data_IF_212133662406
#
_entry.id   IF_212133662406
#
_cell.length_a   1.000
_cell.length_b   1.000
_cell.length_c   1.000
_cell.angle_alpha   90.00
_cell.angle_beta   90.00
_cell.angle_gamma   90.00
#
_symmetry.space_group_name_H-M   'P 1'
#
loop_
_entity.id
_entity.type
_entity.pdbx_description
1 polymer ?
#
# COMPACT_ATOMS: atom_id res chain seq x y z
N UNK A 1 10.26 -0.14 -15.49
CA UNK A 1 9.81 -0.04 -13.56
C UNK A 1 11.28 -0.78 -13.26
N UNK A 2 11.34 -2.14 -13.34
CA UNK A 2 12.55 -3.17 -12.59
C UNK A 2 14.20 -2.41 -13.09
N UNK A 3 14.36 -1.61 -14.01
CA UNK A 3 15.39 -1.39 -14.86
C UNK A 3 15.72 -0.04 -13.64
N UNK A 4 14.75 1.01 -13.35
CA UNK A 4 14.85 2.23 -13.37
C UNK A 4 15.27 1.56 -11.72
N UNK A 5 14.82 0.87 -10.76
CA UNK A 5 15.32 0.33 -9.50
C UNK A 5 16.19 -0.25 -9.17
N UNK A 6 17.05 -1.07 -10.16
CA UNK A 6 18.27 -2.20 -9.62
C UNK A 6 19.43 -0.91 -9.67
N UNK A 7 20.00 -1.23 -8.79
CA UNK A 7 21.99 -0.80 -9.14
C UNK A 7 22.28 -0.81 -10.35
N UNK A 8 23.42 0.65 -11.05
CA UNK A 8 23.93 1.04 -11.36
C UNK A 8 25.40 -0.27 -11.50
N UNK A 9 25.26 -0.71 -12.74
CA UNK A 9 25.98 -1.96 -12.89
C UNK A 9 27.34 -1.64 -12.65
N UNK A 10 27.87 -0.30 -12.83
CA UNK A 10 29.24 0.70 -12.37
C UNK A 10 29.50 0.43 -11.66
N UNK A 11 28.49 1.48 -10.25
CA UNK A 11 29.03 2.08 -9.39
C UNK A 11 28.03 0.84 -8.38
N UNK A 12 27.43 -0.06 -8.55
CA UNK A 12 26.74 -0.55 -7.55
C UNK A 12 25.84 0.08 -6.35
N UNK A 13 24.98 0.99 -6.84
CA UNK A 13 24.32 2.43 -6.00
C UNK A 13 22.60 2.30 -6.74
N UNK A 14 22.02 2.46 -6.28
CA UNK A 14 21.04 3.25 -6.73
C UNK A 14 20.86 4.69 -7.33
N UNK A 15 21.22 4.60 -8.37
CA UNK A 15 21.18 6.33 -8.80
C UNK A 15 19.83 7.42 -9.47
N UNK A 16 19.41 8.18 -8.58
CA UNK A 16 18.09 8.63 -8.99
C UNK A 16 17.82 9.06 -10.01
N UNK A 17 18.57 9.53 -10.38
CA UNK A 17 18.32 9.97 -12.24
C UNK A 17 17.48 8.85 -12.56
N UNK A 18 17.82 7.41 -12.82
CA UNK A 18 17.41 5.97 -13.55
C UNK A 18 16.07 6.55 -13.37
N UNK A 19 15.57 6.61 -12.02
CA UNK A 19 13.82 6.67 -11.53
C UNK A 19 13.49 7.52 -12.13
N UNK A 20 14.05 9.22 -11.71
CA UNK A 20 13.59 10.38 -12.37
C UNK A 20 12.85 10.12 -14.10
N UNK A 21 14.26 9.93 -14.71
CA UNK A 21 14.42 9.59 -16.17
C UNK A 21 13.13 8.12 -16.81
N UNK A 22 12.93 7.04 -15.64
CA UNK A 22 11.74 6.33 -16.07
C UNK A 22 10.59 7.04 -15.86
N UNK A 23 10.42 7.60 -15.26
CA UNK A 23 8.62 8.68 -14.58
C UNK A 23 9.01 9.54 -15.78
N UNK A 24 9.87 10.59 -16.19
CA UNK A 24 9.75 11.26 -17.55
C UNK A 24 9.30 10.72 -19.21
N UNK A 25 9.94 9.57 -18.92
CA UNK A 25 9.41 8.33 -20.09
C UNK A 25 8.18 7.61 -20.30
N UNK A 26 7.55 7.84 -18.87
CA UNK A 26 6.61 7.14 -18.54
C UNK A 26 5.22 7.63 -17.55
N UNK A 27 4.59 8.81 -18.02
CA UNK A 27 3.68 9.22 -17.64
C UNK A 27 2.96 8.89 -16.57
N UNK A 28 2.68 7.31 -17.44
CA UNK A 28 1.37 6.64 -16.90
C UNK A 28 1.96 6.26 -15.11
N UNK A 29 3.21 6.06 -14.96
CA UNK A 29 3.86 6.09 -13.41
C UNK A 29 3.20 6.75 -12.17
N UNK A 30 3.19 8.42 -12.85
CA UNK A 30 2.78 9.74 -11.87
C UNK A 30 1.65 9.85 -10.66
N UNK A 31 0.87 8.65 -10.98
CA UNK A 31 -0.19 8.21 -10.06
C UNK A 31 0.18 7.58 -9.20
N UNK A 32 0.85 6.52 -8.94
CA UNK A 32 1.36 5.98 -8.13
C UNK A 32 3.08 6.69 -7.67
N UNK A 33 3.58 7.07 -8.35
CA UNK A 33 5.06 8.10 -7.80
C UNK A 33 4.31 9.04 -6.47
N UNK A 34 3.64 9.79 -7.37
CA UNK A 34 3.12 10.94 -6.61
C UNK A 34 2.15 10.29 -5.18
N UNK A 35 1.38 9.17 -5.08
CA UNK A 35 1.07 9.06 -3.78
C UNK A 35 2.30 8.00 -2.75
N UNK A 36 3.47 7.92 -3.85
CA UNK A 36 4.34 6.55 -2.52
C UNK A 36 4.89 8.05 -2.00
N UNK A 37 5.51 9.31 -2.67
CA UNK A 37 5.62 10.73 -2.53
C UNK A 37 5.01 11.42 -1.14
N UNK A 38 3.43 10.85 -1.11
CA UNK A 38 2.81 11.58 -0.74
C UNK A 38 3.18 10.85 1.16
N UNK A 39 2.13 11.91 2.15
CA UNK A 39 1.95 10.99 3.79
C UNK A 39 2.03 9.47 3.33
N UNK A 40 0.55 9.34 2.20
CA UNK A 40 0.15 8.11 2.57
C UNK A 40 1.69 6.80 2.07
N UNK A 41 2.42 7.26 1.62
CA UNK A 41 3.80 5.90 1.63
C UNK A 41 4.41 6.58 2.70
N UNK A 42 4.23 7.23 3.68
CA UNK A 42 5.33 7.30 4.71
C UNK A 42 4.54 6.85 6.18
N UNK A 43 3.69 5.67 6.31
CA UNK A 43 3.25 5.06 7.36
C UNK A 43 3.88 5.28 8.39
N UNK A 44 3.14 5.61 9.96
CA UNK A 44 4.20 5.46 11.07
C UNK A 44 4.74 4.42 11.38
N UNK A 45 4.43 3.16 11.04
CA UNK A 45 4.88 1.79 11.20
C UNK A 45 4.00 0.93 10.64
N UNK A 46 4.30 -0.34 10.73
CA UNK A 46 3.41 -1.66 10.00
C UNK A 46 2.40 -1.62 10.52
N UNK A 47 1.88 -1.15 11.86
CA UNK A 47 0.78 -0.98 12.83
C UNK A 47 -0.25 -0.19 12.21
N UNK A 48 0.17 0.72 11.45
CA UNK A 48 -1.01 1.63 11.33
C UNK A 48 -1.17 1.69 9.83
N UNK A 49 -0.87 1.24 8.98
CA UNK A 49 -1.06 0.43 7.84
C UNK A 49 -2.12 0.35 7.26
N UNK A 50 -2.52 0.47 6.65
CA UNK A 50 -4.10 -0.11 5.54
C UNK A 50 -3.48 -1.32 4.22
N UNK A 51 -4.10 -2.32 3.95
CA UNK A 51 -3.87 -3.33 3.37
C UNK A 51 -4.98 -3.35 2.65
N UNK A 52 -4.73 -3.25 0.76
CA UNK A 52 -5.61 -3.84 0.21
C UNK A 52 -5.44 -4.66 -1.10
N UNK A 53 -6.85 -5.37 -1.17
CA UNK A 53 -6.37 -6.38 -2.22
C UNK A 53 -6.28 -5.91 -3.95
N UNK A 54 -5.05 -5.83 -4.77
CA UNK A 54 -5.28 -5.20 -5.78
C UNK A 54 -5.73 -5.57 -6.81
N UNK A 55 -6.24 -7.11 -6.42
CA UNK A 55 -6.84 -7.90 -7.44
C UNK A 55 -8.77 -7.73 -7.11
N UNK A 56 -9.45 -7.62 -8.02
CA UNK A 56 -11.00 -8.17 -7.97
C UNK A 56 -10.73 -9.93 -8.17
N UNK A 57 -11.81 -10.36 -6.99
CA UNK A 57 -11.66 -11.90 -7.11
C UNK A 57 -13.25 -12.28 -7.28
N UNK A 58 -13.42 -13.17 -8.61
CA UNK A 58 -14.63 -13.78 -8.35
C UNK A 58 -15.29 -14.69 -7.45
N UNK A 59 -16.18 -14.46 -7.18
CA UNK A 59 -16.79 -15.55 -6.14
C UNK A 59 -18.04 -16.03 -6.24
N UNK A 60 -18.05 -17.18 -6.60
CA UNK A 60 -18.99 -18.27 -6.65
C UNK A 60 -19.43 -18.76 -5.55
N UNK A 61 -21.09 -19.11 -5.20
CA UNK A 61 -21.72 -19.78 -3.95
C UNK A 61 -21.91 -21.00 -4.20
N UNK A 62 -22.53 -21.79 -4.22
CA UNK A 62 -23.48 -23.25 -3.96
C UNK A 62 -23.81 -23.63 -5.01
N UNK A 63 -25.20 -21.96 -5.51
CA UNK A 63 -25.90 -21.50 -5.98
C UNK A 63 -25.67 -21.20 -7.99
N UNK A 64 -24.50 -21.23 -7.56
CA UNK A 64 -24.17 -20.45 -8.92
C UNK A 64 -23.99 -19.15 -9.29
N UNK A 65 -24.29 -18.57 -8.01
CA UNK A 65 -24.38 -16.73 -8.04
C UNK A 65 -22.70 -16.25 -8.04
N UNK A 66 -22.40 -15.19 -8.55
CA UNK A 66 -21.13 -15.09 -8.90
C UNK A 66 -20.94 -13.43 -8.50
N UNK A 67 -20.41 -12.85 -7.74
CA UNK A 67 -20.01 -12.06 -7.15
C UNK A 67 -18.63 -11.37 -7.59
N UNK A 68 -18.24 -10.15 -7.30
CA UNK A 68 -16.63 -9.58 -8.17
C UNK A 68 -16.76 -8.87 -5.98
N UNK A 69 -15.79 -9.78 -5.45
CA UNK A 69 -15.13 -8.91 -4.30
C UNK A 69 -13.81 -8.39 -4.65
N UNK A 70 -13.52 -7.14 -3.06
CA UNK A 70 -12.35 -6.77 -3.49
C UNK A 70 -12.51 -6.74 -1.28
N UNK A 71 -10.96 -6.65 -0.80
CA UNK A 71 -10.93 -6.82 0.48
C UNK A 71 -9.75 -6.06 0.82
N UNK A 72 -10.55 -5.28 2.08
CA UNK A 72 -9.07 -4.42 2.70
C UNK A 72 -9.16 -4.61 3.81
N UNK A 73 -8.12 -3.99 4.79
CA UNK A 73 -7.81 -4.71 5.86
C UNK A 73 -7.84 -2.97 6.98
N UNK A 74 -8.26 -3.00 7.93
CA UNK A 74 -8.41 -0.87 8.17
C UNK A 74 -7.52 -1.13 9.74
N UNK A 75 -6.39 -0.62 10.17
CA UNK A 75 -5.91 -0.99 11.05
C UNK A 75 -6.74 -0.13 12.42
N UNK A 76 -7.43 -1.23 13.18
CA UNK A 76 -8.07 -0.49 14.73
C UNK A 76 -7.38 0.20 15.39
N UNK A 77 -6.09 0.32 15.53
CA UNK A 77 -5.34 1.40 15.74
C UNK A 77 -5.21 2.89 15.08
N UNK A 78 -5.60 2.79 14.22
CA UNK A 78 -5.80 4.00 13.46
C UNK A 78 -4.57 3.99 12.55
N UNK A 79 -5.17 4.96 11.29
CA UNK A 79 -4.08 5.00 10.20
C UNK A 79 -3.39 6.44 10.28
N UNK A 80 -1.86 6.47 10.90
CA UNK A 80 -1.20 7.23 10.93
C UNK A 80 0.41 7.53 10.15
N UNK A 81 0.15 8.58 9.25
CA UNK A 81 1.86 8.60 8.86
C UNK A 81 2.51 9.83 9.17
N UNK A 82 3.52 9.49 9.20
CA UNK A 82 4.91 10.81 9.04
C UNK A 82 4.87 11.88 8.32
N UNK A 83 5.54 12.83 8.70
CA UNK A 83 5.91 13.83 7.37
C UNK A 83 7.04 13.43 7.27
N UNK A 84 7.88 14.22 6.27
CA UNK A 84 9.09 13.53 5.44
C UNK A 84 10.19 14.46 6.34
N UNK A 85 10.17 15.19 6.99
CA UNK A 85 10.77 15.86 7.94
C UNK A 85 11.16 14.45 8.98
N UNK A 86 9.62 14.22 9.91
CA UNK A 86 9.98 13.18 10.93
C UNK A 86 10.38 11.74 10.37
N UNK A 87 10.21 11.56 9.25
CA UNK A 87 10.82 10.23 8.54
C UNK A 87 12.52 10.64 8.29
N UNK A 88 12.81 11.43 7.97
CA UNK A 88 14.20 11.51 7.70
C UNK A 88 15.10 11.84 9.08
N UNK A 89 14.41 12.62 10.14
CA UNK A 89 14.78 12.42 11.36
C UNK A 89 14.97 10.84 12.11
N UNK A 90 13.92 10.35 12.04
CA UNK A 90 13.58 8.50 13.01
C UNK A 90 15.42 7.55 11.91
N UNK A 91 15.25 8.30 10.44
CA UNK A 91 16.13 7.07 9.54
C UNK A 91 17.52 7.53 10.00
N UNK A 92 17.94 9.02 10.25
CA UNK A 92 19.30 9.00 11.07
C UNK A 92 19.61 8.20 12.29
N UNK A 93 18.40 6.96 12.92
CA UNK A 93 18.97 6.37 13.81
C UNK A 93 18.57 5.18 14.05
N UNK A 94 17.40 5.26 13.24
CA UNK A 94 16.73 4.15 13.16
C UNK A 94 16.20 3.53 11.86
N UNK A 95 16.63 2.80 10.93
CA UNK A 95 16.36 2.51 9.70
C UNK A 95 15.35 1.69 9.66
N UNK A 96 15.13 0.63 10.77
CA UNK A 96 14.82 -0.58 10.67
C UNK A 96 13.45 -0.24 11.95
N UNK A 97 13.06 1.12 12.21
CA UNK A 97 11.77 1.99 13.60
C UNK A 97 10.28 0.55 12.88
N UNK A 98 10.00 0.92 11.66
CA UNK A 98 8.91 -0.01 11.40
C UNK A 98 8.73 -1.42 12.22
N UNK A 99 10.07 -2.17 11.59
CA UNK A 99 10.03 -3.34 12.30
C UNK A 99 10.20 -3.39 13.99
N UNK A 100 11.06 -2.55 14.13
CA UNK A 100 11.13 -2.42 15.65
C UNK A 100 9.97 -2.43 16.67
N UNK A 101 8.99 -1.06 16.35
CA UNK A 101 8.06 -1.01 16.71
C UNK A 101 6.73 -2.36 16.80
N UNK A 102 6.93 -2.93 15.84
CA UNK A 102 5.84 -4.37 15.36
C UNK A 102 6.68 -5.38 16.50
N UNK A 103 7.64 -5.77 16.36
CA UNK A 103 8.44 -6.31 17.07
C UNK A 103 8.20 -5.62 19.03
N UNK A 104 8.18 -4.75 19.20
CA UNK A 104 8.17 -4.05 20.90
C UNK A 104 6.91 -4.16 20.91
N UNK A 105 5.28 -4.16 20.00
CA UNK A 105 4.55 -3.97 20.39
C UNK A 105 3.80 -5.11 20.74
N UNK A 106 4.52 -6.29 19.86
CA UNK A 106 4.14 -8.16 19.81
C UNK A 106 4.46 -8.22 21.86
N UNK A 107 5.87 -7.97 21.84
CA UNK A 107 7.01 -8.09 23.11
C UNK A 107 5.93 -7.87 24.28
N UNK A 108 5.45 -6.46 24.56
CA UNK A 108 4.65 -5.71 25.77
C UNK A 108 3.25 -6.38 25.56
N UNK A 109 2.83 -6.77 24.57
CA UNK A 109 1.51 -7.76 24.28
C UNK A 109 0.34 -6.95 24.07
N UNK A 110 0.75 -5.87 23.52
CA UNK A 110 -0.02 -4.47 22.54
C UNK A 110 -0.22 -5.42 21.08
N UNK A 111 -1.25 -6.24 20.57
CA UNK A 111 -1.09 -6.76 19.29
C UNK A 111 -1.92 -5.66 18.48
N UNK A 112 -1.09 -5.87 17.43
CA UNK A 112 -1.96 -5.03 16.38
C UNK A 112 -3.48 -5.98 15.64
N UNK A 113 -4.07 -4.69 15.40
CA UNK A 113 -5.61 -5.55 15.07
C UNK A 113 -6.07 -4.94 13.65
N UNK A 114 -6.07 -5.84 12.69
CA UNK A 114 -6.97 -5.07 11.86
C UNK A 114 -8.42 -5.72 11.79
N UNK A 115 -9.34 -5.04 10.77
CA UNK A 115 -10.51 -4.95 10.48
C UNK A 115 -10.57 -6.26 9.25
N UNK A 116 -10.89 -7.06 8.74
CA UNK A 116 -11.08 -7.30 7.59
C UNK A 116 -12.37 -6.50 6.94
N UNK A 117 -12.40 -5.72 5.81
CA UNK A 117 -13.10 -5.72 4.68
C UNK A 117 -13.68 -6.29 3.92
N UNK A 118 -15.20 -6.22 3.10
CA UNK A 118 -15.16 -6.79 1.65
C UNK A 118 -15.80 -6.06 1.10
N UNK A 119 -15.69 -5.67 0.29
CA UNK A 119 -16.53 -4.60 -1.00
C UNK A 119 -16.90 -5.77 -1.50
N UNK A 120 -18.09 -5.78 -2.23
CA UNK A 120 -18.55 -6.71 -2.91
C UNK A 120 -19.58 -6.04 -4.34
N UNK A 121 -19.56 -5.85 -5.22
CA UNK A 121 -19.98 -5.48 -6.63
C UNK A 121 -20.65 -7.16 -7.31
N UNK A 122 -21.57 -6.96 -7.88
CA UNK A 122 -22.56 -7.27 -8.98
C UNK A 122 -21.19 -8.20 -9.83
N UNK A 123 -21.35 -8.96 -10.52
CA UNK A 123 -20.40 -9.44 -11.04
C UNK A 123 -21.94 -9.39 -12.73
N UNK A 124 -22.93 -9.00 -12.94
CA UNK A 124 -23.85 -8.03 -13.56
C UNK A 124 -23.07 -7.18 -14.31
N UNK A 125 -22.55 -6.97 -15.61
CA UNK A 125 -22.35 -5.85 -16.45
C UNK A 125 -23.25 -4.79 -16.90
N UNK A 126 -24.62 -5.06 -16.61
CA UNK A 126 -25.84 -4.59 -16.48
C UNK A 126 -25.98 -3.85 -16.03
N UNK A 127 -26.33 -4.11 -14.43
CA UNK A 127 -26.28 -3.23 -12.90
C UNK A 127 -25.41 -2.15 -12.64
N UNK A 128 -26.29 -1.22 -12.97
CA UNK A 128 -26.21 0.07 -12.55
C UNK A 128 -25.25 0.25 -11.83
N UNK A 129 -25.97 0.11 -10.51
CA UNK A 129 -25.55 0.27 -8.76
C UNK A 129 -24.20 -0.33 -8.85
N UNK A 130 -23.91 -1.28 -9.81
CA UNK A 130 -22.25 -1.79 -9.43
C UNK A 130 -21.10 -0.51 -9.87
N UNK A 131 -21.73 0.27 -10.46
CA UNK A 131 -20.47 1.52 -10.37
C UNK A 131 -20.57 2.81 -9.74
N UNK A 132 -21.61 2.62 -8.96
CA UNK A 132 -21.72 3.56 -7.81
C UNK A 132 -20.96 3.57 -6.57
N UNK A 133 -20.68 2.00 -6.06
CA UNK A 133 -19.78 1.88 -5.26
C UNK A 133 -18.32 1.97 -5.27
N UNK A 134 -18.01 2.82 -6.04
CA UNK A 134 -16.29 2.94 -6.31
C UNK A 134 -15.83 4.16 -5.95
N UNK A 135 -16.47 4.75 -4.54
CA UNK A 135 -16.05 6.01 -3.92
C UNK A 135 -15.58 5.39 -2.85
#
# INVERSE_FOLDING_TARGET
MIHAFKPDPVSNRQEAWRFYDFVQHHPESLHMVTWVKSPWGIPAGYRNMQGSSVNTYKRVNDEGVAVLCKFSFEPKQGVKNLTAEQAAEIQKHDVGHATRDLYDAIERGDYPEWEMCVQIMSDDPHDEQAHLQQR
#
